data_IF_925137175524
#
_entry.id   IF_925137175524
#
_cell.length_a   1.000
_cell.length_b   1.000
_cell.length_c   1.000
_cell.angle_alpha   90.00
_cell.angle_beta   90.00
_cell.angle_gamma   90.00
#
_symmetry.space_group_name_H-M   'P 1'
#
loop_
_entity.id
_entity.type
_entity.pdbx_description
1 polymer ?
#
# COMPACT_ATOMS: atom_id res chain seq x y z
N UNK A 1 8.64 0.34 -39.08
CA UNK A 1 7.47 -0.05 -37.60
C UNK A 1 8.24 -0.79 -36.60
N UNK A 2 9.24 -0.30 -35.33
CA UNK A 2 9.57 -0.75 -34.46
C UNK A 2 8.13 -0.41 -33.54
N UNK A 3 8.18 -1.68 -32.60
CA UNK A 3 6.74 -1.09 -32.09
C UNK A 3 7.79 -0.99 -30.42
N UNK A 4 7.61 0.51 -30.23
CA UNK A 4 7.61 1.39 -28.88
C UNK A 4 6.35 0.51 -28.10
N UNK A 5 6.71 0.19 -27.31
CA UNK A 5 6.24 -0.13 -25.81
C UNK A 5 5.82 0.95 -25.30
N UNK A 6 5.08 1.39 -25.71
CA UNK A 6 4.68 2.89 -25.10
C UNK A 6 4.37 2.20 -23.19
N UNK A 7 5.07 2.39 -22.37
CA UNK A 7 4.81 2.14 -21.21
C UNK A 7 3.56 3.21 -20.14
N UNK A 8 2.18 2.63 -21.01
CA UNK A 8 1.10 3.42 -20.62
C UNK A 8 0.61 3.11 -18.86
N UNK A 9 1.57 3.82 -18.13
CA UNK A 9 0.96 3.73 -16.65
C UNK A 9 1.78 3.97 -15.76
N UNK A 10 2.64 4.86 -16.23
CA UNK A 10 3.61 5.94 -15.27
C UNK A 10 2.68 7.54 -15.71
N UNK A 11 2.66 8.06 -14.55
CA UNK A 11 2.14 9.34 -14.84
C UNK A 11 2.67 10.26 -16.23
N UNK A 12 1.82 10.44 -17.06
CA UNK A 12 2.51 10.97 -18.12
C UNK A 12 2.97 12.43 -18.29
N UNK A 13 2.40 12.84 -17.13
CA UNK A 13 2.65 14.30 -16.69
C UNK A 13 4.14 14.70 -15.95
N UNK A 14 5.06 13.19 -15.90
CA UNK A 14 6.44 14.36 -15.89
C UNK A 14 7.39 13.89 -17.03
N UNK A 15 7.65 15.25 -16.77
CA UNK A 15 8.74 15.64 -18.61
C UNK A 15 10.40 15.30 -17.71
N UNK A 16 11.38 15.14 -18.48
CA UNK A 16 12.49 15.58 -18.51
C UNK A 16 13.13 16.22 -19.99
N UNK A 17 14.12 17.49 -19.70
CA UNK A 17 14.57 17.76 -20.47
C UNK A 17 15.91 17.65 -21.21
N UNK A 18 16.36 17.70 -22.35
CA UNK A 18 17.84 17.06 -22.82
C UNK A 18 18.43 18.47 -22.78
N UNK A 19 19.40 18.44 -22.29
CA UNK A 19 20.50 19.87 -21.57
C UNK A 19 21.30 20.19 -23.06
N UNK A 20 21.28 18.59 -24.30
CA UNK A 20 22.03 19.27 -25.25
C UNK A 20 21.33 19.69 -26.29
N UNK A 21 19.90 19.29 -26.60
CA UNK A 21 18.92 19.68 -27.68
C UNK A 21 17.83 20.27 -27.29
N UNK A 22 17.34 20.56 -25.80
CA UNK A 22 16.80 21.39 -25.41
C UNK A 22 15.16 21.07 -25.36
N UNK A 23 15.06 19.11 -26.25
CA UNK A 23 13.59 18.71 -26.52
C UNK A 23 13.16 18.24 -25.08
N UNK A 24 12.12 18.46 -25.11
CA UNK A 24 11.31 17.34 -23.68
C UNK A 24 10.86 16.04 -23.98
N UNK A 25 10.94 15.40 -23.31
CA UNK A 25 10.19 13.73 -23.06
C UNK A 25 9.69 13.60 -21.84
N UNK A 26 8.75 12.68 -22.36
CA UNK A 26 7.74 11.97 -21.05
C UNK A 26 8.95 10.64 -20.27
N UNK A 27 9.60 11.19 -19.08
CA UNK A 27 9.60 9.95 -19.09
C UNK A 27 9.70 8.31 -19.04
N UNK A 28 8.32 7.72 -19.17
CA UNK A 28 8.35 6.76 -19.65
C UNK A 28 9.18 6.78 -21.39
N UNK A 29 8.88 7.33 -22.27
CA UNK A 29 9.17 7.36 -23.26
C UNK A 29 10.73 7.02 -23.81
N UNK A 30 11.24 7.47 -22.60
CA UNK A 30 12.80 7.29 -22.69
C UNK A 30 13.25 6.57 -21.77
N UNK A 31 12.20 5.75 -20.59
CA UNK A 31 12.44 4.43 -19.79
C UNK A 31 13.32 5.04 -19.05
N UNK A 32 12.91 5.95 -18.23
CA UNK A 32 13.10 6.70 -16.93
C UNK A 32 12.12 6.20 -15.91
N UNK A 33 12.48 6.02 -14.71
CA UNK A 33 11.01 6.24 -13.60
C UNK A 33 11.48 7.88 -12.83
N UNK A 34 10.57 8.11 -12.38
CA UNK A 34 10.44 9.16 -11.58
C UNK A 34 11.44 9.52 -10.63
N UNK A 35 11.94 8.28 -9.32
CA UNK A 35 13.52 8.35 -8.46
C UNK A 35 14.43 8.81 -9.62
N UNK A 36 14.72 7.86 -10.76
CA UNK A 36 15.65 8.09 -11.56
C UNK A 36 16.24 9.67 -12.10
N UNK A 37 15.25 10.37 -12.30
CA UNK A 37 14.92 11.40 -12.81
C UNK A 37 15.63 12.78 -11.75
N UNK A 38 15.37 12.43 -10.50
CA UNK A 38 15.60 13.14 -9.17
C UNK A 38 16.99 12.91 -8.81
N UNK A 39 17.50 11.91 -10.20
CA UNK A 39 19.38 12.06 -9.46
C UNK A 39 19.77 12.58 -10.62
N UNK A 40 19.31 13.06 -11.83
CA UNK A 40 19.70 13.48 -13.27
C UNK A 40 20.11 14.67 -12.97
N UNK A 41 21.70 15.44 -12.57
CA UNK A 41 22.24 16.09 -13.05
C UNK A 41 22.10 17.04 -14.34
N UNK A 42 22.46 16.72 -15.38
CA UNK A 42 21.90 16.89 -16.89
C UNK A 42 21.47 15.80 -17.35
N UNK A 43 20.43 15.60 -18.30
CA UNK A 43 19.99 14.52 -19.16
C UNK A 43 20.51 14.91 -20.55
N UNK A 44 21.08 14.13 -20.99
CA UNK A 44 21.07 13.65 -22.14
C UNK A 44 20.04 12.73 -23.10
N UNK A 45 19.67 13.02 -24.17
CA UNK A 45 18.75 11.76 -24.71
C UNK A 45 19.63 10.70 -25.65
N UNK A 46 18.99 9.44 -26.26
CA UNK A 46 19.86 8.68 -26.34
C UNK A 46 20.43 9.34 -28.38
N UNK A 47 20.07 9.80 -28.86
CA UNK A 47 20.43 10.94 -30.04
C UNK A 47 21.64 11.75 -29.38
N UNK A 48 21.24 12.62 -28.36
CA UNK A 48 22.30 13.21 -28.11
C UNK A 48 23.88 12.90 -26.95
N UNK A 49 23.44 11.32 -26.44
CA UNK A 49 24.42 11.01 -25.70
C UNK A 49 25.95 10.51 -26.52
N UNK A 50 25.67 9.94 -28.02
CA UNK A 50 26.32 9.72 -28.58
C UNK A 50 27.62 11.11 -29.08
N UNK A 51 27.19 12.31 -28.59
CA UNK A 51 27.96 13.17 -29.00
C UNK A 51 28.58 14.35 -27.86
N UNK A 52 27.26 14.48 -26.94
CA UNK A 52 27.93 14.92 -25.61
C UNK A 52 27.84 13.80 -24.19
N UNK A 53 28.28 12.68 -24.79
CA UNK A 53 27.97 11.48 -23.95
C UNK A 53 27.22 11.11 -22.59
N UNK A 54 26.99 10.19 -22.06
CA UNK A 54 25.98 9.88 -21.42
C UNK A 54 25.12 10.57 -20.37
N UNK A 55 23.88 10.81 -19.64
CA UNK A 55 23.36 11.57 -18.95
C UNK A 55 24.43 11.89 -17.41
N UNK A 56 24.62 12.79 -17.24
CA UNK A 56 25.49 13.07 -15.87
C UNK A 56 24.33 13.12 -14.59
N UNK A 57 25.03 12.24 -13.36
CA UNK A 57 23.91 11.93 -12.41
C UNK A 57 24.57 13.29 -10.90
N UNK A 58 23.79 13.63 -10.05
CA UNK A 58 24.02 14.11 -9.09
C UNK A 58 24.90 13.06 -8.05
N UNK A 59 26.29 14.26 -7.51
CA UNK A 59 27.01 12.65 -6.41
C UNK A 59 26.10 12.95 -5.27
N UNK A 60 25.76 11.85 -4.70
CA UNK A 60 25.66 11.51 -3.28
C UNK A 60 26.36 11.76 -2.14
N UNK A 61 26.51 12.89 -1.56
CA UNK A 61 27.29 13.48 -1.05
C UNK A 61 26.83 13.42 0.80
N UNK A 62 25.68 12.50 1.05
CA UNK A 62 25.75 12.25 2.69
C UNK A 62 25.05 10.78 2.52
N UNK A 63 24.39 10.13 3.80
CA UNK A 63 23.81 9.11 4.07
C UNK A 63 22.54 9.04 5.11
N UNK A 64 22.78 10.28 5.85
CA UNK A 64 21.96 10.80 7.08
C UNK A 64 20.43 11.78 7.09
N UNK A 65 20.39 12.11 5.22
CA UNK A 65 19.58 13.53 4.87
C UNK A 65 18.60 12.39 3.51
N UNK A 66 17.13 12.36 3.69
CA UNK A 66 16.23 11.73 2.91
C UNK A 66 16.48 13.06 1.37
N UNK A 67 17.68 13.80 1.24
CA UNK A 67 18.21 14.34 -0.15
C UNK A 67 19.46 13.99 0.02
N UNK A 68 20.21 12.97 -0.21
CA UNK A 68 21.23 12.19 -0.88
C UNK A 68 22.27 12.98 -1.19
N UNK A 69 22.10 14.20 -2.09
CA UNK A 69 22.72 14.97 -2.88
C UNK A 69 22.86 16.78 -2.20
N UNK A 70 21.93 16.99 -0.89
CA UNK A 70 21.90 17.75 -0.44
C UNK A 70 23.31 18.38 0.44
N UNK A 71 23.33 19.99 -0.38
CA UNK A 71 24.34 20.68 -0.34
C UNK A 71 24.50 20.87 1.28
N UNK A 72 25.86 21.29 1.70
CA UNK A 72 25.95 21.55 3.03
C UNK A 72 25.58 20.61 4.18
N UNK A 73 25.08 19.12 3.80
CA UNK A 73 24.47 17.95 4.49
C UNK A 73 25.49 17.73 6.23
N UNK A 74 26.80 18.46 6.32
CA UNK A 74 27.95 18.05 7.27
C UNK A 74 26.91 18.38 8.44
N UNK A 75 26.66 19.21 8.95
CA UNK A 75 26.42 20.07 10.35
C UNK A 75 24.46 19.51 10.35
N UNK A 76 23.98 19.01 9.70
CA UNK A 76 22.53 19.02 9.51
C UNK A 76 21.91 17.62 10.43
N UNK A 77 20.79 17.73 10.87
CA UNK A 77 20.20 16.13 12.11
C UNK A 77 19.97 15.15 10.73
N UNK A 78 19.75 13.93 11.33
CA UNK A 78 19.71 12.38 10.84
C UNK A 78 18.51 12.57 10.74
N UNK A 79 17.68 12.69 9.44
CA UNK A 79 16.63 12.10 8.87
C UNK A 79 16.19 10.63 9.36
N UNK A 80 14.43 10.85 9.39
CA UNK A 80 13.67 9.02 9.58
C UNK A 80 14.00 8.82 8.41
N UNK A 81 14.40 7.27 7.58
CA UNK A 81 14.07 6.05 7.17
C UNK A 81 15.52 6.05 6.53
N UNK A 82 16.69 7.27 6.57
CA UNK A 82 17.70 7.32 6.13
C UNK A 82 18.66 6.20 6.48
N UNK A 83 19.91 5.79 6.12
CA UNK A 83 20.63 4.58 5.96
C UNK A 83 21.41 5.03 7.56
N UNK A 84 21.67 6.36 7.75
CA UNK A 84 22.57 6.68 9.29
C UNK A 84 21.52 5.99 10.36
N UNK A 85 20.12 7.22 9.43
CA UNK A 85 19.30 6.76 10.92
C UNK A 85 18.47 5.15 11.49
N UNK A 86 18.62 4.33 10.71
CA UNK A 86 18.33 2.55 10.59
C UNK A 86 19.58 2.15 11.03
N UNK A 87 20.48 2.38 11.05
CA UNK A 87 21.96 1.93 11.53
C UNK A 87 21.87 2.29 13.38
N UNK A 88 21.18 3.27 13.70
CA UNK A 88 21.72 3.72 14.97
C UNK A 88 19.99 3.18 15.64
N UNK A 89 18.71 3.12 15.03
CA UNK A 89 17.88 2.56 15.11
C UNK A 89 17.76 1.35 15.60
N UNK A 90 18.84 -0.02 14.81
CA UNK A 90 19.00 -1.08 14.95
C UNK A 90 19.97 -1.57 15.69
N UNK A 91 20.74 -0.54 16.33
CA UNK A 91 22.02 -0.21 17.10
C UNK A 91 21.30 -0.17 18.93
N UNK A 92 20.41 0.78 18.57
CA UNK A 92 19.39 1.09 19.56
C UNK A 92 18.87 0.33 20.59
N UNK A 93 19.72 0.09 21.70
CA UNK A 93 19.46 -0.66 23.19
C UNK A 93 18.51 0.15 23.92
N UNK A 94 17.58 -0.80 24.42
CA UNK A 94 16.71 -0.22 25.60
C UNK A 94 15.43 0.05 25.79
N UNK A 95 14.65 -0.23 24.15
CA UNK A 95 13.29 0.09 24.10
C UNK A 95 12.75 -0.99 25.29
N UNK A 96 11.86 -0.41 25.65
CA UNK A 96 10.78 -1.51 26.78
C UNK A 96 10.16 -2.73 25.90
N UNK A 97 10.25 -3.59 26.73
CA UNK A 97 9.91 -5.13 26.38
C UNK A 97 8.41 -4.60 26.09
N UNK A 98 7.80 -5.15 25.14
CA UNK A 98 6.60 -4.78 24.80
C UNK A 98 5.51 -6.00 25.67
N UNK A 99 6.12 -7.32 26.31
CA UNK A 99 5.45 -8.32 26.71
C UNK A 99 4.75 -7.95 28.04
N UNK A 100 4.75 -6.65 28.56
CA UNK A 100 3.91 -6.23 29.83
C UNK A 100 2.80 -5.17 29.11
N UNK A 101 2.91 -5.14 28.35
CA UNK A 101 1.98 -4.21 27.53
C UNK A 101 0.84 -5.24 26.60
N UNK A 102 1.31 -5.61 26.20
CA UNK A 102 0.25 -6.85 24.60
C UNK A 102 -0.20 -7.97 25.79
N UNK A 103 -1.54 -8.35 25.07
CA UNK A 103 -2.11 -9.39 25.35
C UNK A 103 -1.87 -10.26 24.82
N UNK A 104 -0.29 -11.36 25.10
CA UNK A 104 0.35 -12.55 24.39
C UNK A 104 -1.08 -13.79 24.62
N UNK A 105 -1.55 -14.24 23.57
CA UNK A 105 -2.54 -15.25 23.25
C UNK A 105 -1.90 -16.49 22.58
N UNK A 106 -1.75 -17.39 23.00
CA UNK A 106 -1.11 -18.85 22.45
C UNK A 106 -1.91 -18.67 20.91
N UNK A 107 -3.09 -19.04 21.30
CA UNK A 107 -4.18 -19.45 19.96
C UNK A 107 -5.15 -18.84 20.24
N UNK A 108 -6.18 -18.24 19.21
CA UNK A 108 -7.53 -17.59 19.06
C UNK A 108 -8.83 -18.49 19.64
N UNK A 109 -8.78 -19.43 19.67
CA UNK A 109 -10.00 -20.27 20.44
C UNK A 109 -11.22 -19.05 20.97
N UNK A 110 -10.33 -18.48 22.30
CA UNK A 110 -11.05 -17.85 23.21
C UNK A 110 -11.52 -16.36 22.46
N UNK A 111 -10.82 -15.79 21.38
CA UNK A 111 -10.99 -14.52 20.90
C UNK A 111 -12.10 -13.93 20.37
N UNK A 112 -13.00 -13.64 21.18
CA UNK A 112 -14.71 -13.60 21.15
C UNK A 112 -14.85 -12.54 21.80
N UNK A 113 -16.18 -11.85 20.74
CA UNK A 113 -16.77 -10.45 21.88
C UNK A 113 -16.84 -10.34 23.04
N UNK A 114 -17.24 -11.50 23.67
CA UNK A 114 -17.30 -11.55 25.35
C UNK A 114 -16.68 -11.30 26.03
N UNK A 115 -15.16 -12.38 25.31
CA UNK A 115 -13.53 -11.78 25.87
C UNK A 115 -13.28 -10.91 25.91
N UNK A 116 -13.26 -9.71 24.88
CA UNK A 116 -13.17 -7.98 24.99
C UNK A 116 -14.21 -7.57 25.37
N UNK A 117 -14.92 -7.91 25.55
CA UNK A 117 -16.35 -7.25 26.43
C UNK A 117 -15.47 -7.56 27.92
N UNK A 118 -15.05 -8.72 28.30
CA UNK A 118 -14.71 -9.03 29.60
C UNK A 118 -12.95 -8.31 30.19
N UNK A 119 -12.54 -8.33 28.56
CA UNK A 119 -11.08 -7.83 29.42
C UNK A 119 -10.58 -6.22 29.05
N UNK A 120 -11.82 -6.08 28.59
CA UNK A 120 -10.83 -4.81 27.19
C UNK A 120 -10.12 -4.76 26.32
N UNK A 121 -10.50 -4.29 25.32
CA UNK A 121 -9.26 -4.23 23.93
C UNK A 121 -9.27 -3.00 24.26
N UNK A 122 -8.36 -2.63 24.72
CA UNK A 122 -7.10 -0.94 25.24
C UNK A 122 -5.83 -1.22 25.06
N UNK A 123 -5.25 -2.50 24.71
CA UNK A 123 -3.64 -2.86 24.49
C UNK A 123 -3.60 -3.85 23.30
N UNK A 124 -2.37 -4.14 22.74
CA UNK A 124 -2.00 -4.61 21.03
C UNK A 124 -2.36 -6.62 21.75
N UNK A 125 -2.72 -7.08 21.22
CA UNK A 125 -2.99 -8.56 21.00
C UNK A 125 -2.03 -8.95 20.33
N UNK A 126 -1.39 -10.11 20.85
CA UNK A 126 -0.38 -11.14 19.80
C UNK A 126 -1.25 -12.42 20.06
N UNK A 127 -1.29 -13.05 19.02
CA UNK A 127 -1.91 -14.18 18.62
C UNK A 127 -0.69 -15.19 17.77
N UNK A 128 -0.39 -16.18 18.54
CA UNK A 128 0.88 -17.09 18.06
C UNK A 128 0.57 -17.35 16.84
N UNK A 129 -0.34 -18.41 16.69
CA UNK A 129 -0.61 -19.28 16.58
C UNK A 129 -2.67 -19.12 15.82
N UNK A 130 -2.74 -19.14 14.09
CA UNK A 130 -4.12 -18.95 13.77
C UNK A 130 -5.20 -19.31 13.78
N UNK A 131 -4.83 -20.68 14.94
CA UNK A 131 -5.74 -21.62 15.33
C UNK A 131 -6.81 -20.86 16.22
N UNK A 132 -8.40 -21.27 15.68
CA UNK A 132 -9.58 -20.93 16.29
C UNK A 132 -9.68 -19.13 16.04
N UNK A 133 -8.94 -18.41 15.26
CA UNK A 133 -9.21 -17.34 14.57
C UNK A 133 -10.02 -17.06 13.03
N UNK A 134 -10.53 -18.46 12.60
CA UNK A 134 -10.99 -18.76 11.71
C UNK A 134 -10.45 -17.51 10.58
N UNK A 135 -9.55 -16.98 10.88
CA UNK A 135 -8.00 -16.89 9.12
C UNK A 135 -8.13 -17.57 8.42
N UNK A 136 -7.71 -17.63 7.40
CA UNK A 136 -7.51 -18.05 6.14
C UNK A 136 -6.97 -17.35 5.37
N UNK A 137 -5.66 -17.71 5.15
CA UNK A 137 -4.91 -17.10 3.98
C UNK A 137 -3.99 -18.27 2.91
N UNK A 138 -4.05 -17.87 1.98
CA UNK A 138 -3.31 -18.77 0.73
C UNK A 138 -2.04 -18.85 1.15
N UNK A 139 -1.34 -20.14 0.67
CA UNK A 139 0.13 -19.93 0.63
C UNK A 139 0.64 -19.81 -0.07
N UNK A 140 1.28 -18.26 0.65
CA UNK A 140 2.01 -17.53 -0.40
C UNK A 140 3.60 -17.28 0.08
N UNK A 141 4.23 -17.91 -1.12
CA UNK A 141 5.83 -18.30 -0.37
C UNK A 141 6.19 -17.46 -1.54
N UNK A 142 6.30 -16.82 -2.42
CA UNK A 142 7.28 -16.26 -3.09
C UNK A 142 5.77 -15.13 -3.62
N UNK A 143 6.78 -13.55 -4.42
CA UNK A 143 6.73 -12.54 -4.78
C UNK A 143 6.10 -13.22 -6.41
N UNK A 144 6.27 -14.03 -6.78
CA UNK A 144 5.52 -14.48 -8.05
C UNK A 144 4.34 -15.18 -7.62
N UNK A 145 4.15 -15.59 -6.89
CA UNK A 145 2.52 -16.32 -6.66
C UNK A 145 1.66 -15.02 -6.08
N UNK A 146 2.19 -13.73 -5.49
CA UNK A 146 1.70 -12.36 -5.12
C UNK A 146 1.11 -12.07 -6.97
N UNK A 147 1.92 -12.08 -7.27
CA UNK A 147 1.06 -11.36 -9.08
C UNK A 147 0.47 -12.26 -9.91
N UNK A 148 0.08 -13.52 -9.16
CA UNK A 148 -0.75 -14.17 -9.80
C UNK A 148 -2.09 -13.83 -8.87
N UNK A 149 -1.72 -13.84 -7.61
CA UNK A 149 -3.02 -13.62 -7.16
C UNK A 149 -3.82 -12.17 -6.94
N UNK A 150 -3.02 -11.19 -7.38
CA UNK A 150 -3.34 -9.94 -7.25
C UNK A 150 -4.07 -9.85 -9.11
N UNK A 151 -3.89 -10.64 -9.75
CA UNK A 151 -4.34 -10.07 -10.73
C UNK A 151 -4.53 -9.06 -12.22
N UNK A 152 -3.05 -7.86 -11.51
CA UNK A 152 -3.25 -6.68 -11.71
C UNK A 152 -2.27 -5.76 -12.22
N UNK A 153 -1.00 -6.51 -12.57
CA UNK A 153 0.13 -5.97 -13.18
C UNK A 153 0.40 -5.00 -13.53
N UNK A 154 -0.21 -4.32 -14.06
CA UNK A 154 -0.04 -3.08 -14.93
C UNK A 154 -1.03 -1.87 -13.87
N UNK A 155 -1.41 -2.53 -12.51
CA UNK A 155 -2.16 -1.50 -11.30
C UNK A 155 -0.75 -0.09 -11.40
N UNK A 156 -1.27 0.48 -10.93
CA UNK A 156 -0.24 1.90 -10.44
C UNK A 156 -0.32 1.50 -8.83
N UNK A 157 0.23 1.55 -8.39
CA UNK A 157 0.53 1.35 -6.86
C UNK A 157 1.62 2.62 -6.70
N UNK A 158 0.88 3.09 -5.33
CA UNK A 158 1.48 3.91 -4.23
C UNK A 158 2.79 3.13 -3.53
N UNK A 159 3.83 3.82 -3.76
CA UNK A 159 5.19 3.19 -3.09
C UNK A 159 5.92 4.04 -2.04
N UNK A 160 6.28 3.55 -1.15
CA UNK A 160 7.32 4.57 -1.05
C UNK A 160 8.75 4.19 -0.65
N UNK A 161 9.64 5.18 -1.05
CA UNK A 161 10.76 5.14 -1.19
C UNK A 161 11.08 5.42 0.48
N UNK A 162 11.52 4.32 1.47
CA UNK A 162 11.74 4.22 3.13
C UNK A 162 12.96 5.42 3.16
N UNK A 163 14.04 5.40 2.20
CA UNK A 163 15.61 6.12 2.19
C UNK A 163 14.86 8.21 1.99
N UNK A 164 13.95 7.73 1.49
CA UNK A 164 13.89 9.46 0.67
C UNK A 164 12.17 9.99 1.55
N UNK A 165 11.49 9.05 2.56
CA UNK A 165 10.60 9.18 2.69
C UNK A 165 9.22 9.73 2.51
N UNK A 166 9.51 9.23 0.89
CA UNK A 166 8.68 10.05 -0.26
C UNK A 166 7.89 9.03 -1.43
N UNK A 167 6.64 9.13 -1.67
CA UNK A 167 5.94 8.53 -2.23
C UNK A 167 6.24 8.67 -3.80
N UNK A 168 5.76 7.23 -4.74
CA UNK A 168 6.14 7.42 -5.79
C UNK A 168 4.86 6.32 -6.42
N UNK A 169 4.46 6.59 -7.81
CA UNK A 169 3.44 6.08 -8.30
C UNK A 169 4.29 4.97 -9.34
N UNK A 170 4.03 3.91 -9.95
CA UNK A 170 4.98 2.80 -10.15
C UNK A 170 3.97 1.30 -10.61
N UNK A 171 3.58 0.78 -11.98
CA UNK A 171 3.17 -0.59 -12.23
C UNK A 171 3.84 -1.25 -10.69
N UNK A 172 3.12 -2.05 -10.75
CA UNK A 172 2.98 -3.25 -9.67
C UNK A 172 4.17 -4.16 -10.63
N UNK A 173 3.55 -4.72 -11.56
CA UNK A 173 5.41 -5.50 -12.30
C UNK A 173 6.24 -5.01 -11.81
N UNK A 174 6.54 -3.43 -12.44
CA UNK A 174 7.86 -2.49 -11.92
C UNK A 174 8.38 -2.93 -10.53
N UNK A 175 7.47 -2.56 -9.49
CA UNK A 175 7.80 -3.16 -7.97
C UNK A 175 8.13 -4.65 -7.99
N UNK A 176 7.56 -5.53 -8.08
CA UNK A 176 7.54 -6.85 -8.37
C UNK A 176 9.27 -7.48 -8.86
N UNK A 177 9.68 -6.11 -10.10
CA UNK A 177 11.14 -6.67 -10.56
C UNK A 177 12.18 -5.99 -9.94
N UNK A 178 11.57 -5.14 -9.18
CA UNK A 178 12.87 -4.42 -8.07
C UNK A 178 12.98 -5.59 -6.96
N UNK A 179 11.85 -6.17 -6.50
CA UNK A 179 11.84 -7.15 -5.11
C UNK A 179 12.93 -8.35 -5.75
N UNK A 180 13.17 -8.56 -6.99
CA UNK A 180 13.49 -9.80 -8.00
C UNK A 180 15.21 -9.78 -7.39
N UNK A 181 15.38 -8.29 -7.95
CA UNK A 181 16.94 -8.00 -8.20
C UNK A 181 17.64 -8.81 -6.43
N UNK A 182 18.87 -9.00 -7.20
CA UNK A 182 19.91 -9.43 -5.80
C UNK A 182 20.77 -8.42 -5.45
N UNK A 183 20.55 -6.97 -5.95
CA UNK A 183 21.61 -6.10 -5.42
C UNK A 183 20.19 -4.55 -5.46
N UNK A 184 19.84 -4.17 -4.46
CA UNK A 184 18.76 -3.23 -4.35
C UNK A 184 19.29 -1.68 -4.29
N UNK A 185 19.32 -1.48 -5.33
CA UNK A 185 19.46 0.07 -5.65
C UNK A 185 19.00 1.31 -4.33
N UNK A 186 17.08 0.87 -4.25
CA UNK A 186 16.26 1.53 -3.60
C UNK A 186 15.67 0.26 -2.11
N UNK A 187 15.35 1.03 -1.26
CA UNK A 187 14.54 0.56 -0.48
C UNK A 187 13.03 0.75 -0.32
N UNK A 188 12.40 0.07 -1.43
CA UNK A 188 10.83 0.19 -1.44
C UNK A 188 9.89 -0.69 -0.34
N UNK A 189 8.87 -0.02 -0.13
CA UNK A 189 7.72 -0.44 0.84
C UNK A 189 6.35 0.13 0.52
N UNK A 190 5.59 -1.22 0.01
CA UNK A 190 4.24 -0.77 -0.52
C UNK A 190 3.44 -1.09 0.63
N UNK A 191 2.67 0.03 1.87
CA UNK A 191 1.48 -0.41 2.44
C UNK A 191 -0.06 -0.60 2.41
N UNK A 192 -0.65 0.03 1.59
CA UNK A 192 -1.33 0.56 0.80
C UNK A 192 -2.37 0.00 0.10
N UNK A 193 -2.09 -1.13 -0.80
CA UNK A 193 -2.95 -2.26 -1.74
C UNK A 193 -3.63 -2.58 -1.23
N UNK A 194 -4.83 -1.89 -1.42
CA UNK A 194 -6.09 -3.11 -0.96
C UNK A 194 -6.73 -4.15 -2.93
N UNK A 195 -6.76 -4.84 -1.75
CA UNK A 195 -6.95 -6.16 -2.72
C UNK A 195 -8.74 -6.66 -2.83
N UNK A 196 -9.61 -5.94 -1.71
CA UNK A 196 -10.61 -6.37 -2.22
C UNK A 196 -11.78 -7.16 -3.40
N UNK A 197 -11.45 -6.10 -4.62
CA UNK A 197 -11.44 -6.44 -5.82
C UNK A 197 -10.76 -7.49 -6.92
N UNK A 198 -9.52 -7.89 -6.28
CA UNK A 198 -8.99 -8.91 -6.89
C UNK A 198 -9.50 -10.30 -6.54
N UNK A 199 -8.41 -11.41 -7.05
CA UNK A 199 -8.80 -12.71 -7.53
C UNK A 199 -8.18 -13.41 -6.01
N UNK A 200 -7.46 -12.46 -5.41
CA UNK A 200 -7.03 -12.61 -3.96
C UNK A 200 -8.18 -12.58 -2.97
N UNK A 201 -9.22 -11.79 -2.85
CA UNK A 201 -10.02 -11.28 -1.83
C UNK A 201 -10.78 -12.71 -1.87
N UNK A 202 -11.18 -13.27 -2.17
CA UNK A 202 -12.60 -14.56 -1.84
C UNK A 202 -11.68 -15.93 -1.00
N UNK A 203 -10.16 -15.70 -1.20
CA UNK A 203 -9.27 -16.61 -0.49
C UNK A 203 -8.71 -16.17 1.02
N UNK A 204 -8.97 -15.30 1.08
CA UNK A 204 -8.32 -14.32 2.62
C UNK A 204 -10.05 -14.63 3.56
N UNK A 205 -9.58 -15.11 4.56
CA UNK A 205 -10.96 -15.41 5.24
C UNK A 205 -10.36 -13.93 6.15
N UNK A 206 -10.99 -13.47 6.85
CA UNK A 206 -10.24 -12.61 8.11
C UNK A 206 -10.96 -13.00 9.58
N UNK A 207 -10.00 -12.67 10.47
CA UNK A 207 -10.57 -13.23 11.85
C UNK A 207 -11.94 -12.95 12.14
N UNK A 208 -12.42 -14.27 12.76
CA UNK A 208 -13.78 -13.90 13.18
C UNK A 208 -13.98 -12.49 14.23
N UNK A 209 -13.19 -12.64 14.82
CA UNK A 209 -13.96 -11.49 16.01
C UNK A 209 -13.17 -9.81 15.26
N UNK A 210 -12.04 -9.65 14.44
CA UNK A 210 -12.67 -8.58 12.90
C UNK A 210 -13.57 -8.41 12.28
N UNK A 211 -14.72 -9.17 11.75
CA UNK A 211 -15.30 -8.99 10.78
C UNK A 211 -16.88 -9.09 12.05
N UNK A 212 -16.57 -10.02 12.97
CA UNK A 212 -17.58 -9.62 14.37
C UNK A 212 -18.06 -8.30 14.86
N UNK A 213 -16.71 -6.82 15.24
CA UNK A 213 -17.35 -6.23 15.37
C UNK A 213 -16.63 -4.78 14.14
N UNK A 214 -16.39 -5.09 13.15
CA UNK A 214 -16.06 -3.96 11.80
C UNK A 214 -16.83 -3.45 11.35
N UNK A 215 -17.35 -2.02 12.14
CA UNK A 215 -18.96 -1.02 11.72
C UNK A 215 -18.77 -1.27 10.26
N UNK A 216 -17.95 -1.53 9.47
CA UNK A 216 -18.11 -1.67 7.95
C UNK A 216 -19.21 -2.90 7.64
N UNK A 217 -18.44 -4.10 7.87
CA UNK A 217 -19.15 -5.05 7.91
C UNK A 217 -20.47 -5.35 8.49
N UNK A 218 -20.82 -4.99 9.74
CA UNK A 218 -21.81 -4.95 10.09
C UNK A 218 -23.01 -4.19 9.78
N UNK A 219 -22.58 -3.01 9.44
CA UNK A 219 -23.65 -1.86 9.41
C UNK A 219 -23.44 -1.28 7.91
N UNK A 220 -22.73 -1.40 6.78
CA UNK A 220 -22.85 -1.27 5.48
C UNK A 220 -23.93 -1.87 4.86
N UNK A 221 -24.28 -0.67 3.87
CA UNK A 221 -25.91 -1.91 3.75
C UNK A 221 -25.56 -2.79 2.20
N UNK A 222 -26.07 -4.32 2.51
CA UNK A 222 -25.32 -4.99 1.81
C UNK A 222 -26.05 -5.42 -0.09
N UNK A 223 -26.99 -4.60 0.49
CA UNK A 223 -27.90 -4.29 -1.25
C UNK A 223 -27.34 -3.39 -1.83
N UNK A 224 -26.30 -2.27 -1.70
CA UNK A 224 -25.51 -1.26 -2.26
C UNK A 224 -24.51 -2.20 -3.24
N UNK A 225 -23.60 -3.33 -2.62
CA UNK A 225 -22.56 -3.80 -3.21
C UNK A 225 -22.80 -4.38 -4.60
N UNK A 226 -24.31 -4.27 -5.20
CA UNK A 226 -25.06 -5.68 -6.23
C UNK A 226 -25.11 -4.30 -7.23
N UNK A 227 -24.49 -3.52 -7.96
CA UNK A 227 -24.76 -2.86 -8.73
C UNK A 227 -23.71 -2.14 -10.36
N UNK A 228 -22.60 -2.59 -9.71
CA UNK A 228 -21.18 -1.92 -10.53
C UNK A 228 -21.04 -3.49 -11.39
N UNK A 229 -21.30 -4.13 -11.62
CA UNK A 229 -21.40 -5.04 -13.13
C UNK A 229 -22.15 -5.01 -14.39
N UNK A 230 -23.61 -4.61 -14.11
CA UNK A 230 -24.33 -4.34 -15.05
C UNK A 230 -24.36 -2.73 -16.30
N UNK A 231 -23.46 -1.77 -15.12
CA UNK A 231 -24.29 -0.24 -15.58
C UNK A 231 -23.55 0.02 -16.38
N UNK A 232 -22.73 -0.68 -17.26
CA UNK A 232 -22.20 -0.13 -18.85
C UNK A 232 -23.22 0.66 -19.47
N UNK A 233 -24.44 0.37 -19.11
CA UNK A 233 -25.44 0.66 -20.16
C UNK A 233 -26.26 1.78 -19.53
N UNK A 234 -26.71 2.38 -18.55
CA UNK A 234 -27.72 2.91 -18.34
C UNK A 234 -27.74 4.24 -18.33
N UNK A 235 -28.43 5.23 -19.20
CA UNK A 235 -28.35 6.75 -19.69
C UNK A 235 -28.70 7.40 -18.21
N UNK A 236 -27.31 8.25 -18.01
CA UNK A 236 -27.55 8.98 -17.07
C UNK A 236 -28.76 9.88 -16.23
N UNK A 237 -29.84 9.53 -16.68
CA UNK A 237 -31.27 10.43 -16.41
C UNK A 237 -32.36 9.37 -15.85
N UNK A 238 -31.96 8.25 -15.60
CA UNK A 238 -33.11 7.73 -14.65
C UNK A 238 -33.26 7.82 -12.85
N UNK A 239 -34.18 8.55 -12.56
CA UNK A 239 -34.72 8.46 -11.58
C UNK A 239 -35.19 7.26 -10.89
N UNK A 240 -33.82 6.49 -9.88
CA UNK A 240 -34.14 5.47 -9.08
C UNK A 240 -35.28 5.40 -8.46
N UNK A 241 -35.92 3.99 -8.41
CA UNK A 241 -37.41 4.25 -8.08
C UNK A 241 -37.41 4.48 -6.31
N UNK A 242 -38.42 4.90 -6.03
CA UNK A 242 -38.53 5.28 -4.69
C UNK A 242 -39.17 4.33 -3.91
N UNK A 243 -39.24 2.76 -4.62
CA UNK A 243 -40.33 1.81 -3.87
C UNK A 243 -38.91 0.68 -3.36
N UNK A 244 -38.37 1.41 -1.80
CA UNK A 244 -37.67 0.32 -1.08
C UNK A 244 -38.11 -0.15 0.03
N UNK A 245 -39.21 -1.89 0.13
CA UNK A 245 -40.07 -1.81 1.00
C UNK A 245 -39.07 -2.75 1.93
N UNK A 246 -38.74 -2.57 2.80
CA UNK A 246 -38.45 -3.88 4.14
C UNK A 246 -39.41 -4.24 4.60
N UNK A 247 -39.83 -5.62 5.41
CA UNK A 247 -40.93 -5.78 5.72
C UNK A 247 -40.38 -6.25 7.15
N UNK A 248 -40.79 -5.33 7.77
CA UNK A 248 -40.10 -5.50 9.62
C UNK A 248 -41.27 -4.96 10.21
N UNK A 249 -42.26 -5.50 11.04
CA UNK A 249 -43.16 -4.84 11.72
C UNK A 249 -42.32 -3.99 12.98
N UNK A 250 -42.48 -2.49 12.81
CA UNK A 250 -42.59 -1.66 13.70
C UNK A 250 -42.46 -0.27 12.95
N UNK A 251 -42.97 0.73 14.08
CA UNK A 251 -43.89 1.78 12.87
C UNK A 251 -43.55 3.44 13.28
N UNK A 252 -42.11 3.34 13.32
CA UNK A 252 -41.64 4.94 14.30
C UNK A 252 -40.20 5.21 13.86
N UNK A 253 -39.32 4.33 13.38
CA UNK A 253 -38.21 5.27 13.32
C UNK A 253 -37.34 4.68 12.07
N UNK A 254 -38.34 4.52 10.76
CA UNK A 254 -37.73 4.37 9.41
C UNK A 254 -37.30 5.39 8.55
N UNK A 255 -36.96 6.48 9.24
CA UNK A 255 -36.39 7.37 7.84
C UNK A 255 -35.02 8.57 8.45
N UNK A 256 -33.99 7.57 7.95
CA UNK A 256 -33.05 8.27 7.70
C UNK A 256 -32.56 7.28 6.40
N UNK A 257 -32.27 5.83 6.21
CA UNK A 257 -31.25 4.68 5.64
C UNK A 257 -31.81 4.78 4.29
N UNK A 258 -33.23 4.93 3.82
CA UNK A 258 -33.35 4.81 2.54
C UNK A 258 -32.26 5.65 1.48
N UNK A 259 -32.58 7.69 2.15
CA UNK A 259 -31.57 8.23 1.70
C UNK A 259 -30.19 8.45 1.93
N UNK A 260 -29.69 7.82 2.61
CA UNK A 260 -28.43 7.47 2.88
C UNK A 260 -27.85 6.37 1.82
N UNK A 261 -28.45 5.20 1.73
CA UNK A 261 -28.15 4.12 1.34
C UNK A 261 -27.94 5.04 -0.41
N UNK A 262 -29.09 5.67 -1.26
CA UNK A 262 -29.01 5.98 -2.63
C UNK A 262 -28.00 6.75 -2.82
N UNK A 263 -27.54 7.74 -1.78
CA UNK A 263 -26.05 8.77 -2.59
C UNK A 263 -24.76 8.27 -2.27
N UNK A 264 -24.51 7.07 -0.87
CA UNK A 264 -23.71 6.65 -0.54
C UNK A 264 -23.39 5.19 -1.08
N UNK A 265 -24.06 4.65 -2.33
CA UNK A 265 -24.17 2.89 -2.61
C UNK A 265 -22.98 3.08 -3.67
N UNK A 266 -21.96 3.54 -3.86
CA UNK A 266 -20.87 3.02 -4.51
C UNK A 266 -19.89 3.36 -3.57
N UNK A 267 -19.93 4.05 -2.30
CA UNK A 267 -18.68 4.92 -1.27
C UNK A 267 -18.34 3.77 -0.44
N UNK A 268 -18.48 2.80 -0.47
CA UNK A 268 -17.79 1.44 0.67
C UNK A 268 -16.92 1.75 0.87
N UNK A 269 -15.90 2.05 2.12
CA UNK A 269 -14.90 2.10 2.85
C UNK A 269 -14.27 0.79 2.31
N UNK A 270 -13.49 1.02 1.37
CA UNK A 270 -12.54 -0.74 1.02
C UNK A 270 -11.02 -0.50 1.78
N UNK A 271 -11.52 -0.98 3.32
CA UNK A 271 -10.10 -0.72 4.23
C UNK A 271 -10.03 -2.01 5.41
N UNK A 272 -10.38 -3.29 4.27
CA UNK A 272 -10.67 -4.10 5.54
C UNK A 272 -9.58 -5.07 4.84
N UNK A 273 -9.17 -5.20 3.43
CA UNK A 273 -8.17 -6.12 3.00
C UNK A 273 -7.06 -5.36 2.20
N UNK A 274 -5.59 -5.04 3.07
CA UNK A 274 -4.83 -4.47 2.55
C UNK A 274 -3.26 -5.63 2.12
N UNK A 275 -2.84 -5.65 1.21
CA UNK A 275 -1.54 -6.75 1.04
C UNK A 275 -0.20 -5.83 1.20
N UNK A 276 0.53 -6.01 2.25
CA UNK A 276 1.81 -5.20 2.18
C UNK A 276 3.06 -5.94 1.87
N UNK A 277 3.89 -5.02 1.05
CA UNK A 277 5.08 -5.72 0.77
C UNK A 277 6.06 -4.64 1.19
N UNK A 278 7.43 -5.32 1.78
CA UNK A 278 7.99 -3.97 2.35
C UNK A 278 9.60 -4.94 2.01
N UNK A 279 10.40 -4.22 1.87
CA UNK A 279 11.83 -4.76 1.18
C UNK A 279 12.74 -5.28 2.64
N UNK A 280 13.64 -5.20 2.89
CA UNK A 280 14.56 -5.29 4.34
C UNK A 280 14.95 -4.30 4.12
N UNK A 281 14.61 -3.86 5.93
CA UNK A 281 15.34 -2.51 5.65
C UNK A 281 14.04 -1.01 5.76
N UNK A 282 12.76 -1.41 5.17
CA UNK A 282 11.80 -1.18 5.15
C UNK A 282 11.17 -0.38 6.38
N UNK A 283 10.71 1.07 6.50
CA UNK A 283 10.67 1.97 7.69
C UNK A 283 9.59 3.11 7.02
N UNK A 284 8.70 2.62 8.26
CA UNK A 284 7.39 4.24 8.20
C UNK A 284 7.58 4.44 9.75
N UNK A 285 7.42 6.04 9.55
CA UNK A 285 7.64 6.70 10.81
C UNK A 285 5.89 6.37 11.95
N UNK A 286 6.51 6.49 12.94
CA UNK A 286 5.19 6.76 13.95
C UNK A 286 3.95 7.58 13.33
N UNK A 287 2.41 7.04 13.80
CA UNK A 287 1.52 7.36 12.96
C UNK A 287 0.33 6.63 13.82
N UNK A 288 -0.56 6.80 13.67
CA UNK A 288 -2.19 6.60 14.20
C UNK A 288 -2.93 6.66 12.95
N UNK A 289 -3.30 4.92 13.08
CA UNK A 289 -4.11 4.90 11.69
C UNK A 289 -5.67 5.87 11.41
N UNK A 290 -5.90 6.20 10.36
CA UNK A 290 -6.94 7.02 9.76
C UNK A 290 -7.91 6.16 10.57
N UNK A 291 -8.98 7.82 11.25
CA UNK A 291 -10.09 7.42 11.46
C UNK A 291 -9.75 7.02 13.09
N UNK A 292 -8.68 6.85 13.57
CA UNK A 292 -8.61 6.08 15.28
C UNK A 292 -8.85 4.66 14.59
N UNK A 293 -8.87 3.88 13.58
CA UNK A 293 -8.96 2.14 13.40
C UNK A 293 -8.44 1.65 14.38
N UNK A 294 -9.05 0.34 14.25
CA UNK A 294 -7.91 -0.86 14.72
C UNK A 294 -7.78 -1.63 13.48
N UNK A 295 -6.42 -2.49 13.86
CA UNK A 295 -5.78 -3.02 12.42
C UNK A 295 -5.99 -4.29 13.25
N UNK A 296 -5.73 -5.10 12.45
CA UNK A 296 -4.78 -6.97 12.26
C UNK A 296 -4.16 -7.08 11.31
N UNK A 297 -3.03 -7.13 11.80
CA UNK A 297 -2.09 -8.04 11.12
C UNK A 297 -1.90 -9.39 11.18
N UNK A 298 -1.19 -9.87 9.48
CA UNK A 298 -0.89 -11.31 9.60
C UNK A 298 0.28 -11.51 9.04
N UNK A 299 1.46 -11.99 9.61
CA UNK A 299 2.58 -12.04 8.58
C UNK A 299 2.75 -13.81 7.28
N UNK A 300 2.63 -13.06 6.61
CA UNK A 300 2.44 -14.43 5.92
C UNK A 300 3.85 -15.16 5.93
N UNK A 301 4.85 -14.61 5.52
CA UNK A 301 6.31 -14.44 5.17
C UNK A 301 7.56 -13.79 5.68
N UNK A 302 8.53 -14.07 5.74
CA UNK A 302 9.92 -12.98 6.36
C UNK A 302 10.91 -14.16 5.40
N UNK A 303 11.85 -13.26 4.13
CA UNK A 303 12.42 -13.94 3.47
C UNK A 303 13.61 -13.09 4.29
N UNK A 304 14.32 -13.88 5.25
CA UNK A 304 16.15 -14.02 5.97
C UNK A 304 17.03 -14.14 5.23
N UNK A 305 17.77 -13.03 3.97
CA UNK A 305 18.33 -13.25 3.34
C UNK A 305 19.66 -13.24 4.19
N UNK A 306 20.52 -14.75 4.60
CA UNK A 306 21.41 -15.04 5.15
C UNK A 306 22.16 -14.63 3.96
N UNK A 307 23.54 -13.29 4.69
CA UNK A 307 24.01 -13.12 3.64
C UNK A 307 25.39 -13.51 4.70
#
# INVERSE_FOLDING_TARGET
HSSANTLSGLDDNVLIQCDSCGIWYHIGCVNLQEFEVENIDRYHCEKCSLSAGPSIYKVFTNTHRNDPCEDNAQDKPIECGTIDFLKILKEKSGFHNTFDIILDLENGHNLDVKYLESTSFDRPILVRHSAGLNLNVPDINSIDDLETWLDDTELAVDVIDSQRQKDYSMKFSTLLSFFRQKSRKRIYNLISMEFSKTKLSPLVILPKIVDDISWVHQYWPKNLERSTQDDLNFPKNSRISQDFRINGEDNNDKRPLAGFASEHAGFKPEVSKFCLISMKDSYTDFHIDFGGSSVWYHIVWVRILVT
#
